data_IF_710124143404
#
_entry.id   IF_710124143404
#
_cell.length_a   1.000
_cell.length_b   1.000
_cell.length_c   1.000
_cell.angle_alpha   90.00
_cell.angle_beta   90.00
_cell.angle_gamma   90.00
#
_symmetry.space_group_name_H-M   'P 1'
#
loop_
_entity.id
_entity.type
_entity.pdbx_description
1 polymer ?
#
# COMPACT_ATOMS: atom_id res chain seq x y z
N UNK A 1 -25.59 -33.71 38.25
CA UNK A 1 -24.40 -34.58 38.14
C UNK A 1 -23.89 -33.79 37.18
N UNK A 2 -22.79 -33.06 37.73
CA UNK A 2 -21.80 -31.93 36.50
C UNK A 2 -20.81 -33.02 35.99
N UNK A 3 -20.25 -32.66 34.82
CA UNK A 3 -19.27 -32.63 34.17
C UNK A 3 -18.94 -31.10 33.64
N UNK A 4 -18.37 -31.06 33.27
CA UNK A 4 -17.18 -29.65 33.27
C UNK A 4 -16.45 -29.92 32.10
N UNK A 5 -16.78 -29.29 31.07
CA UNK A 5 -15.46 -28.81 29.58
C UNK A 5 -15.25 -27.68 29.86
N UNK A 6 -13.80 -27.69 30.27
CA UNK A 6 -12.82 -26.34 30.71
C UNK A 6 -12.01 -26.27 28.70
N UNK A 7 -12.04 -24.65 29.22
CA UNK A 7 -10.74 -24.16 28.37
C UNK A 7 -10.74 -24.41 26.81
N UNK A 8 -10.88 -23.53 25.94
CA UNK A 8 -10.01 -22.22 25.68
C UNK A 8 -10.72 -21.09 25.09
N UNK A 9 -11.18 -19.62 25.72
CA UNK A 9 -11.37 -18.74 25.15
C UNK A 9 -10.44 -17.42 25.53
N UNK A 10 -9.42 -17.16 25.37
CA UNK A 10 -8.71 -16.61 25.33
C UNK A 10 -8.68 -14.97 24.99
N UNK A 11 -9.73 -14.81 25.42
CA UNK A 11 -9.81 -12.93 24.96
C UNK A 11 -8.48 -12.07 25.18
N UNK A 12 -8.21 -11.28 23.63
CA UNK A 12 -7.87 -10.14 23.82
C UNK A 12 -8.25 -9.08 24.92
N UNK A 13 -7.26 -8.67 25.61
CA UNK A 13 -7.40 -7.35 26.67
C UNK A 13 -5.68 -7.17 26.73
N UNK A 14 -4.98 -6.26 26.26
CA UNK A 14 -4.69 -4.37 27.02
C UNK A 14 -4.39 -4.39 28.14
N UNK A 15 -3.04 -4.37 28.32
CA UNK A 15 -2.66 -3.18 29.66
C UNK A 15 -2.37 -3.91 30.55
N UNK A 16 -1.06 -3.99 30.89
CA UNK A 16 -0.61 -3.85 32.27
C UNK A 16 0.24 -2.71 32.34
N UNK A 17 -0.01 -1.44 32.09
CA UNK A 17 0.52 -1.03 33.79
C UNK A 17 2.01 -1.09 34.30
N UNK A 18 2.59 -0.59 34.53
CA UNK A 18 3.18 0.96 34.59
C UNK A 18 3.68 1.34 36.21
N UNK A 19 5.02 0.89 36.69
CA UNK A 19 5.64 1.55 37.83
C UNK A 19 7.13 1.05 36.96
N UNK A 20 8.31 2.30 37.48
CA UNK A 20 8.10 3.66 38.02
C UNK A 20 9.74 3.54 38.14
N UNK A 21 10.65 4.90 37.95
CA UNK A 21 11.47 5.71 39.27
C UNK A 21 12.28 6.38 38.42
N UNK A 22 11.80 7.75 38.39
CA UNK A 22 12.78 8.85 37.92
C UNK A 22 13.96 9.05 38.93
N UNK A 23 14.96 9.11 38.24
CA UNK A 23 16.56 9.78 38.87
C UNK A 23 16.96 10.55 38.23
N UNK A 24 16.55 12.12 38.45
CA UNK A 24 17.37 13.77 38.17
C UNK A 24 18.96 13.62 38.35
N UNK A 25 19.72 13.77 37.73
CA UNK A 25 21.11 14.28 37.74
C UNK A 25 21.51 15.08 37.17
N UNK A 26 21.54 16.51 37.88
CA UNK A 26 21.71 17.32 37.30
C UNK A 26 23.31 16.94 37.01
N UNK A 27 23.82 17.22 35.42
CA UNK A 27 25.57 17.06 35.55
C UNK A 27 25.15 18.51 34.21
N UNK A 28 26.46 19.51 34.74
CA UNK A 28 27.06 20.67 34.77
C UNK A 28 27.18 20.83 33.46
N UNK A 29 26.74 22.36 32.52
CA UNK A 29 27.45 22.62 30.95
C UNK A 29 28.64 23.43 31.63
N UNK A 30 29.35 22.07 30.94
CA UNK A 30 30.99 22.93 30.56
C UNK A 30 30.93 23.14 29.34
N UNK A 31 31.60 23.92 28.86
CA UNK A 31 31.65 24.86 27.55
C UNK A 31 32.79 24.71 27.11
N UNK A 32 33.45 23.94 26.29
CA UNK A 32 34.82 24.07 25.86
C UNK A 32 34.81 24.95 24.35
N UNK A 33 35.44 26.30 25.08
CA UNK A 33 35.85 28.13 24.11
C UNK A 33 36.58 26.78 23.10
N UNK A 34 36.72 26.29 22.36
CA UNK A 34 37.58 25.66 21.18
C UNK A 34 37.46 26.42 20.06
N UNK A 35 37.80 27.55 19.34
CA UNK A 35 37.65 28.25 17.80
C UNK A 35 38.43 27.10 16.93
N UNK A 36 37.51 26.49 15.59
CA UNK A 36 37.63 26.75 15.02
C UNK A 36 36.65 27.39 13.98
N UNK A 37 36.94 28.29 13.47
CA UNK A 37 36.51 29.46 12.14
C UNK A 37 36.10 28.33 10.91
N UNK A 38 35.78 27.17 10.99
CA UNK A 38 35.01 26.28 10.32
C UNK A 38 34.38 27.53 8.68
N UNK A 39 35.37 27.92 7.40
CA UNK A 39 34.72 28.41 6.67
C UNK A 39 32.97 27.73 6.16
N UNK A 40 31.93 28.52 6.14
CA UNK A 40 30.50 27.93 5.99
C UNK A 40 30.57 27.02 4.71
N UNK A 41 30.98 25.44 5.01
CA UNK A 41 31.49 25.03 3.70
C UNK A 41 29.34 24.98 2.90
N UNK A 42 29.57 25.24 1.67
CA UNK A 42 28.00 25.60 1.09
C UNK A 42 27.09 24.69 1.22
N UNK A 43 26.54 24.39 1.77
CA UNK A 43 25.06 23.63 2.24
C UNK A 43 24.75 23.09 0.49
N UNK A 44 25.00 22.20 -0.02
CA UNK A 44 25.03 21.75 -1.69
C UNK A 44 23.06 21.64 -1.45
N UNK A 45 22.94 22.60 -1.52
CA UNK A 45 21.13 22.50 -1.91
C UNK A 45 21.06 21.79 -2.22
N UNK A 46 20.71 20.42 -2.20
CA UNK A 46 19.86 19.43 -2.76
C UNK A 46 18.92 20.14 -3.69
N UNK A 47 18.77 20.29 -4.51
CA UNK A 47 18.04 20.77 -6.27
C UNK A 47 17.12 20.32 -5.90
N UNK A 48 15.65 20.48 -6.32
CA UNK A 48 14.90 19.95 -6.53
C UNK A 48 15.02 18.22 -7.27
N UNK A 49 14.95 17.53 -6.53
CA UNK A 49 14.79 16.07 -6.80
C UNK A 49 14.22 15.50 -7.72
N UNK A 50 14.46 16.01 -9.31
CA UNK A 50 13.08 16.38 -10.35
C UNK A 50 12.10 14.88 -9.92
N UNK A 51 11.15 15.60 -9.50
CA UNK A 51 10.10 14.65 -9.48
C UNK A 51 9.68 13.82 -9.95
N UNK A 52 10.12 12.39 -10.05
CA UNK A 52 9.70 11.25 -10.96
C UNK A 52 8.48 10.57 -11.82
N UNK A 53 8.49 11.14 -12.94
CA UNK A 53 7.28 12.00 -13.34
C UNK A 53 6.37 10.29 -12.91
N UNK A 54 5.42 10.27 -12.23
CA UNK A 54 4.25 9.60 -11.84
C UNK A 54 3.53 8.65 -13.45
N UNK A 55 4.08 7.74 -13.54
CA UNK A 55 3.44 6.94 -15.00
C UNK A 55 1.82 6.77 -14.61
N UNK A 56 1.02 6.63 -15.26
CA UNK A 56 -0.60 5.88 -15.20
C UNK A 56 -0.92 5.04 -15.91
N UNK A 57 -1.33 3.62 -15.64
CA UNK A 57 -1.04 2.51 -16.85
C UNK A 57 -2.71 2.50 -16.37
N UNK A 58 -3.35 2.16 -17.57
CA UNK A 58 -4.99 2.34 -18.04
C UNK A 58 -4.73 0.55 -18.25
N UNK A 59 -5.65 -0.29 -17.55
CA UNK A 59 -5.83 -1.79 -17.90
C UNK A 59 -7.32 -1.77 -18.39
N UNK A 60 -7.34 -1.76 -19.85
CA UNK A 60 -8.76 -2.15 -21.08
C UNK A 60 -8.94 -3.86 -20.55
N UNK A 61 -9.65 -4.74 -19.34
CA UNK A 61 -10.50 -5.84 -19.70
C UNK A 61 -11.37 -5.77 -20.35
N UNK A 62 -11.00 -6.38 -21.88
CA UNK A 62 -12.24 -6.66 -22.58
C UNK A 62 -13.82 -6.80 -22.19
N UNK A 63 -14.76 -6.73 -23.66
CA UNK A 63 -15.83 -7.02 -23.22
C UNK A 63 -16.63 -6.75 -21.69
N UNK A 64 -17.86 -7.60 -21.77
CA UNK A 64 -18.86 -7.04 -20.29
C UNK A 64 -20.10 -7.06 -20.85
N UNK A 65 -20.68 -7.06 -19.47
CA UNK A 65 -22.03 -7.12 -19.47
C UNK A 65 -22.99 -7.65 -20.71
N UNK A 66 -23.79 -7.60 -21.62
CA UNK A 66 -24.22 -8.25 -22.70
C UNK A 66 -22.78 -9.04 -23.70
N UNK A 67 -21.83 -8.27 -23.65
CA UNK A 67 -20.73 -9.08 -24.41
C UNK A 67 -19.94 -9.70 -23.78
N UNK A 68 -20.00 -11.03 -23.97
CA UNK A 68 -19.48 -12.19 -23.15
C UNK A 68 -17.57 -12.01 -23.78
N UNK A 69 -17.87 -11.84 -25.21
CA UNK A 69 -16.27 -12.40 -26.14
C UNK A 69 -16.89 -13.52 -26.06
N UNK A 70 -15.08 -14.24 -26.20
CA UNK A 70 -14.84 -15.87 -26.55
C UNK A 70 -15.61 -16.21 -25.98
N UNK A 71 -16.39 -17.68 -25.92
CA UNK A 71 -16.51 -18.98 -24.75
C UNK A 71 -15.59 -19.84 -25.11
N UNK A 72 -15.10 -20.56 -24.72
CA UNK A 72 -13.96 -21.59 -23.91
C UNK A 72 -14.84 -22.92 -23.95
N UNK A 73 -14.47 -23.83 -24.88
CA UNK A 73 -14.50 -24.98 -25.14
C UNK A 73 -15.47 -25.85 -23.86
N UNK A 74 -14.98 -25.22 -22.25
CA UNK A 74 -15.62 -25.67 -21.63
C UNK A 74 -16.82 -24.72 -20.41
N UNK A 75 -17.25 -23.56 -21.53
CA UNK A 75 -17.97 -22.33 -21.25
C UNK A 75 -17.44 -21.14 -20.29
N UNK A 76 -16.14 -21.20 -20.15
CA UNK A 76 -15.44 -20.01 -20.05
C UNK A 76 -15.49 -18.40 -20.72
N UNK A 77 -16.05 -18.25 -19.85
CA UNK A 77 -16.56 -16.41 -20.99
C UNK A 77 -15.33 -15.44 -20.85
N UNK A 78 -15.24 -14.93 -21.95
CA UNK A 78 -13.59 -14.46 -21.83
C UNK A 78 -13.99 -13.13 -20.93
N UNK A 79 -14.93 -12.79 -20.53
CA UNK A 79 -15.16 -11.34 -20.16
C UNK A 79 -14.78 -11.50 -18.47
N UNK A 80 -15.11 -13.17 -18.00
CA UNK A 80 -14.60 -12.86 -16.73
C UNK A 80 -13.38 -13.28 -16.57
N UNK A 81 -12.40 -13.83 -17.55
CA UNK A 81 -11.48 -14.31 -17.46
C UNK A 81 -10.25 -13.00 -17.64
N UNK A 82 -10.54 -12.08 -18.55
CA UNK A 82 -9.95 -11.18 -18.60
C UNK A 82 -10.29 -10.11 -17.33
N UNK A 83 -10.78 -9.83 -17.10
CA UNK A 83 -11.07 -8.86 -15.72
C UNK A 83 -10.86 -9.34 -14.03
N UNK A 84 -10.10 -10.65 -14.37
CA UNK A 84 -9.73 -11.10 -13.44
C UNK A 84 -8.09 -11.22 -13.48
N UNK A 85 -7.80 -11.52 -14.92
CA UNK A 85 -6.49 -11.31 -15.38
C UNK A 85 -6.09 -9.50 -14.90
N UNK A 86 -6.94 -8.66 -15.84
CA UNK A 86 -6.74 -6.88 -15.06
C UNK A 86 -6.66 -7.16 -13.71
N UNK A 87 -7.97 -7.29 -12.67
CA UNK A 87 -7.65 -7.34 -11.28
C UNK A 87 -6.03 -7.41 -10.87
N UNK A 88 -5.77 -8.90 -11.33
CA UNK A 88 -4.37 -9.46 -10.88
C UNK A 88 -3.23 -8.66 -11.38
N UNK A 89 -3.00 -7.90 -12.49
CA UNK A 89 -2.13 -7.27 -12.71
C UNK A 89 -2.24 -5.77 -12.28
N UNK A 90 -3.44 -5.40 -11.98
CA UNK A 90 -3.33 -3.92 -11.02
C UNK A 90 -2.99 -3.92 -9.75
N UNK A 91 -3.16 -5.23 -8.71
CA UNK A 91 -2.42 -5.35 -7.58
C UNK A 91 -1.09 -5.76 -7.89
N UNK A 92 -0.45 -6.25 -8.64
CA UNK A 92 1.05 -6.21 -8.89
C UNK A 92 1.08 -4.79 -9.03
N UNK A 93 0.36 -4.13 -10.65
CA UNK A 93 1.26 -2.71 -10.44
C UNK A 93 1.23 -1.89 -8.72
N UNK A 94 0.29 -1.95 -8.07
CA UNK A 94 0.03 -0.96 -6.95
C UNK A 94 0.89 -1.41 -5.76
N UNK A 95 1.90 -3.01 -6.12
CA UNK A 95 2.81 -3.57 -5.04
C UNK A 95 4.01 -2.34 -5.21
N UNK A 96 4.56 -2.34 -6.99
CA UNK A 96 5.27 -1.59 -7.65
C UNK A 96 5.46 -0.31 -7.56
N UNK A 97 4.64 0.15 -6.69
CA UNK A 97 4.09 2.11 -6.86
C UNK A 97 3.85 2.87 -7.92
N UNK A 98 3.36 1.49 -8.92
CA UNK A 98 2.84 1.99 -10.18
C UNK A 98 0.96 2.08 -10.30
N UNK A 99 0.41 3.79 -10.64
CA UNK A 99 -1.08 3.87 -10.17
C UNK A 99 -1.50 2.90 -11.58
N UNK A 100 -2.52 2.15 -11.30
CA UNK A 100 -3.13 1.31 -12.26
C UNK A 100 -4.82 1.65 -12.05
N UNK A 101 -5.26 1.71 -13.62
CA UNK A 101 -6.66 2.00 -13.63
C UNK A 101 -7.32 1.27 -14.60
N UNK A 102 -8.71 0.73 -14.40
CA UNK A 102 -9.18 -0.48 -15.27
C UNK A 102 -10.51 0.41 -15.53
N UNK A 103 -10.70 0.44 -16.97
CA UNK A 103 -12.26 0.91 -17.77
C UNK A 103 -13.08 0.54 -17.10
N UNK A 104 -13.40 -0.76 -17.13
CA UNK A 104 -14.12 -1.65 -15.63
C UNK A 104 -13.63 -2.06 -14.97
N UNK A 105 -14.37 -2.30 -14.07
CA UNK A 105 -14.06 -2.78 -12.35
C UNK A 105 -15.30 -3.81 -12.10
N UNK A 106 -15.71 -3.76 -13.20
CA UNK A 106 -17.37 -4.96 -12.77
C UNK A 106 -17.97 -5.66 -14.54
N UNK A 107 -18.57 -6.19 -14.25
CA UNK A 107 -19.65 -7.01 -15.41
C UNK A 107 -20.09 -6.30 -15.89
N UNK A 108 -19.75 -4.87 -17.00
CA UNK A 108 -20.16 -3.95 -17.47
C UNK A 108 -20.01 -4.14 -19.12
N UNK A 109 -20.92 -3.70 -19.19
CA UNK A 109 -20.42 -3.25 -21.50
C UNK A 109 -20.19 -2.00 -21.35
N UNK A 110 -18.84 -1.60 -22.35
CA UNK A 110 -17.95 -0.39 -22.26
C UNK A 110 -18.14 -0.41 -24.02
N UNK A 111 -18.10 0.76 -24.69
CA UNK A 111 -18.04 0.97 -25.74
C UNK A 111 -17.07 1.21 -26.06
N UNK A 112 -16.48 0.52 -27.97
CA UNK A 112 -15.00 0.99 -27.69
C UNK A 112 -14.24 2.43 -27.76
N UNK A 113 -15.45 2.86 -28.21
CA UNK A 113 -14.84 4.59 -27.76
C UNK A 113 -14.70 5.20 -26.75
N UNK A 114 -15.27 4.52 -25.24
CA UNK A 114 -15.27 5.12 -24.43
C UNK A 114 -14.58 4.51 -23.18
N UNK A 115 -13.38 3.45 -23.90
CA UNK A 115 -12.27 2.86 -23.30
C UNK A 115 -11.36 3.94 -23.52
#
# INVERSE_FOLDING_TARGET
MAKKDLLNTRLSRRRMMLAGLAALALNSAVSPLAGAHGLPRPKKQAGPQGARKRFLVMLDPGHGGIDSGAIGHTGSLEKHVVLAIARNVRAQLDRHGIDARLTRDSDVFIPLYDR
#
